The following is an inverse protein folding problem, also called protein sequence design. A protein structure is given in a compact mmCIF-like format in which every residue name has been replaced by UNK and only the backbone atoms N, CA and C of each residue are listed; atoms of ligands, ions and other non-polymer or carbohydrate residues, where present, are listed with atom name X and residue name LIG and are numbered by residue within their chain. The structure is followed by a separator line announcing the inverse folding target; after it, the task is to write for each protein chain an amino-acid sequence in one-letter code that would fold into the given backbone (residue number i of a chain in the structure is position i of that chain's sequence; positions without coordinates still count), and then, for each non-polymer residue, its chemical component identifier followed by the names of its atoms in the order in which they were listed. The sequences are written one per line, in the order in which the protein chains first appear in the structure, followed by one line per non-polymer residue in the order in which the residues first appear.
data_IF_084729433951
#
_entry.id   IF_084729433951
#
_cell.length_a   1.000
_cell.length_b   1.000
_cell.length_c   1.000
_cell.angle_alpha   90.00
_cell.angle_beta   90.00
_cell.angle_gamma   90.00
#
_symmetry.space_group_name_H-M   'P 1'
#
loop_
_entity.id
_entity.type
_entity.pdbx_description
1 polymer ?
#
# COMPACT_ATOMS: atom_id res chain seq x y z
N UNK A 1 29.69 -4.63 -29.50
CA UNK A 1 28.27 -4.81 -29.39
C UNK A 1 27.66 -4.18 -27.66
N UNK A 2 27.62 -3.41 -27.47
CA UNK A 2 27.19 -2.83 -26.19
C UNK A 2 25.59 -3.05 -25.83
N UNK A 3 25.41 -3.57 -25.00
CA UNK A 3 23.70 -3.94 -24.29
C UNK A 3 23.87 -2.46 -23.44
N UNK A 4 23.20 -1.52 -23.75
CA UNK A 4 22.84 -0.46 -23.39
C UNK A 4 21.33 -0.67 -23.14
N UNK A 5 21.24 -1.55 -21.49
CA UNK A 5 20.26 -1.28 -21.00
C UNK A 5 19.43 0.00 -20.50
N UNK A 6 18.70 0.74 -21.03
CA UNK A 6 18.04 1.99 -20.43
C UNK A 6 17.36 1.98 -19.64
N UNK A 7 17.68 1.55 -17.89
CA UNK A 7 17.68 1.80 -17.16
C UNK A 7 16.63 2.97 -16.79
N UNK A 8 15.44 3.55 -16.50
CA UNK A 8 14.76 4.55 -16.35
C UNK A 8 15.28 4.40 -14.99
N UNK A 9 16.32 5.98 -14.39
CA UNK A 9 17.01 6.36 -13.63
C UNK A 9 15.44 6.54 -12.36
N UNK A 10 14.73 5.69 -12.53
CA UNK A 10 13.63 6.07 -11.27
C UNK A 10 14.49 5.50 -10.18
N UNK A 11 14.70 5.83 -9.40
CA UNK A 11 16.50 5.68 -8.29
C UNK A 11 16.22 4.07 -7.96
N UNK A 12 17.46 3.51 -7.99
CA UNK A 12 17.63 2.29 -7.22
C UNK A 12 17.09 2.15 -5.78
N UNK A 13 15.95 1.97 -5.58
CA UNK A 13 15.05 2.19 -4.08
C UNK A 13 16.06 0.87 -2.91
N UNK A 14 16.97 1.52 -1.95
CA UNK A 14 17.21 0.68 -0.97
C UNK A 14 15.59 0.55 0.09
N UNK A 15 15.95 -1.05 0.43
CA UNK A 15 14.83 -1.15 1.99
C UNK A 15 14.79 -0.21 2.87
N UNK A 16 13.17 0.13 3.31
CA UNK A 16 13.19 0.98 4.00
C UNK A 16 13.10 0.64 5.77
N UNK A 17 14.18 0.74 6.45
CA UNK A 17 14.17 0.56 8.13
C UNK A 17 13.86 1.82 8.52
N UNK A 18 14.16 3.08 8.15
CA UNK A 18 14.05 3.85 9.52
C UNK A 18 13.52 5.92 9.36
N UNK A 19 13.04 6.09 8.01
CA UNK A 19 12.34 6.78 8.11
C UNK A 19 10.88 7.37 7.62
N UNK A 20 10.71 8.34 8.22
CA UNK A 20 9.38 9.35 8.21
C UNK A 20 8.79 8.61 6.90
N UNK A 21 7.26 8.10 6.94
CA UNK A 21 6.64 6.97 6.07
C UNK A 21 5.71 8.31 4.96
N UNK A 22 6.15 9.60 4.91
CA UNK A 22 5.32 10.38 4.16
C UNK A 22 6.32 10.63 3.29
N UNK A 23 7.96 10.35 3.30
CA UNK A 23 9.02 10.51 2.34
C UNK A 23 8.91 9.96 0.97
N UNK A 24 8.40 8.86 0.84
CA UNK A 24 8.76 7.27 0.17
C UNK A 24 8.36 7.73 -1.25
N UNK A 25 7.06 8.89 -1.31
CA UNK A 25 6.46 8.87 -2.99
C UNK A 25 7.21 10.15 -3.02
N UNK A 26 8.11 11.04 -1.92
CA UNK A 26 8.60 11.92 -2.80
C UNK A 26 9.91 11.61 -3.12
N UNK A 27 10.60 10.66 -2.76
CA UNK A 27 12.07 9.96 -3.16
C UNK A 27 11.69 9.33 -4.33
N UNK A 28 10.44 8.35 -4.60
CA UNK A 28 10.67 7.52 -5.69
C UNK A 28 10.61 8.69 -6.91
N UNK A 29 10.42 10.13 -6.73
CA UNK A 29 9.98 11.16 -7.53
C UNK A 29 10.82 12.24 -7.58
N UNK A 30 11.91 11.76 -6.62
CA UNK A 30 12.91 13.12 -6.98
C UNK A 30 13.82 12.92 -7.61
N UNK A 31 13.24 13.17 -8.92
CA UNK A 31 13.75 13.70 -10.46
C UNK A 31 13.22 14.72 -10.93
N UNK A 32 14.35 15.11 -12.23
CA UNK A 32 13.65 16.32 -13.04
C UNK A 32 12.12 16.25 -12.84
N UNK A 33 11.56 17.30 -12.77
CA UNK A 33 10.02 16.66 -13.60
C UNK A 33 8.66 16.46 -13.04
N UNK A 34 8.54 15.94 -11.70
CA UNK A 34 7.67 15.08 -10.93
C UNK A 34 7.15 16.16 -10.20
N UNK A 35 5.89 16.80 -9.78
CA UNK A 35 5.64 17.55 -9.38
C UNK A 35 4.57 16.25 -7.62
N UNK A 36 5.22 16.29 -6.82
CA UNK A 36 4.29 15.72 -5.65
C UNK A 36 3.52 17.32 -5.20
N UNK A 37 2.01 16.67 -5.59
CA UNK A 37 0.58 17.50 -4.62
C UNK A 37 1.39 17.50 -3.40
N UNK A 38 0.85 18.31 -2.73
CA UNK A 38 0.57 19.29 -1.29
C UNK A 38 -0.17 18.05 -0.27
N UNK A 39 -0.69 17.08 -0.74
CA UNK A 39 -1.49 16.23 0.36
C UNK A 39 -1.04 14.22 0.12
N UNK A 40 0.50 14.87 -0.55
CA UNK A 40 1.97 13.85 -0.38
C UNK A 40 1.33 12.49 -0.92
N UNK A 41 0.03 12.05 -1.19
CA UNK A 41 -0.57 10.87 -1.67
C UNK A 41 -0.76 11.16 -3.42
N UNK A 42 -1.05 11.63 -3.94
CA UNK A 42 -0.99 12.63 -5.49
C UNK A 42 0.54 13.17 -5.76
N UNK A 43 1.64 12.43 -6.61
CA UNK A 43 1.63 12.83 -7.24
C UNK A 43 1.63 13.21 -8.87
N UNK A 44 1.46 14.47 -9.59
CA UNK A 44 1.34 14.08 -11.61
C UNK A 44 2.91 13.33 -11.74
N UNK A 45 2.37 12.17 -11.81
CA UNK A 45 3.29 11.03 -12.60
C UNK A 45 3.11 11.43 -14.29
N UNK A 46 3.10 12.78 -14.61
CA UNK A 46 3.07 13.57 -15.91
C UNK A 46 4.51 14.21 -16.07
N UNK A 47 5.22 13.75 -17.00
CA UNK A 47 6.61 14.33 -17.43
C UNK A 47 5.85 15.63 -18.29
N UNK A 48 6.82 16.99 -17.86
CA UNK A 48 6.32 18.40 -18.84
C UNK A 48 6.58 17.65 -20.64
N UNK A 49 6.60 16.51 -21.16
CA UNK A 49 6.86 16.02 -22.16
C UNK A 49 7.10 14.67 -22.50
N UNK A 50 6.26 13.87 -23.47
CA UNK A 50 6.99 12.14 -23.53
C UNK A 50 6.22 11.16 -22.74
N UNK A 51 6.61 10.09 -23.27
CA UNK A 51 6.25 8.93 -22.51
C UNK A 51 5.92 8.98 -20.85
N UNK A 52 4.84 8.80 -20.55
CA UNK A 52 4.75 9.04 -19.01
C UNK A 52 5.35 7.85 -18.07
N UNK A 53 5.91 6.97 -19.12
CA UNK A 53 7.09 5.76 -18.30
C UNK A 53 8.59 6.11 -18.20
N UNK A 54 9.51 6.39 -19.56
CA UNK A 54 10.47 6.81 -19.73
C UNK A 54 10.87 7.96 -19.85
N UNK A 55 9.58 8.99 -19.92
CA UNK A 55 10.42 10.28 -20.45
C UNK A 55 10.72 10.30 -22.22
N UNK A 56 10.44 9.23 -22.58
CA UNK A 56 11.08 9.45 -24.14
C UNK A 56 9.66 10.21 -24.71
N UNK A 57 10.28 10.45 -26.15
CA UNK A 57 9.47 10.97 -27.10
C UNK A 57 8.95 10.16 -27.64
N UNK A 58 7.57 10.74 -27.81
CA UNK A 58 6.23 9.51 -28.06
C UNK A 58 6.22 9.04 -29.25
N UNK A 59 6.55 8.22 -29.60
CA UNK A 59 6.45 7.81 -31.11
C UNK A 59 5.41 6.99 -31.69
N UNK A 60 4.66 7.22 -32.75
CA UNK A 60 3.47 7.04 -33.92
C UNK A 60 2.52 7.45 -33.05
N UNK A 61 1.62 6.79 -33.14
CA UNK A 61 0.17 6.92 -32.84
C UNK A 61 -0.51 7.05 -31.41
N UNK A 62 0.32 6.51 -30.35
CA UNK A 62 0.66 6.45 -28.38
C UNK A 62 0.31 7.82 -28.15
N UNK A 63 -0.63 8.59 -27.13
CA UNK A 63 -0.55 9.64 -26.55
C UNK A 63 0.29 9.79 -24.98
N UNK A 64 0.07 8.71 -24.85
CA UNK A 64 0.62 8.62 -23.19
C UNK A 64 1.67 8.02 -23.29
N UNK A 65 2.58 6.76 -23.77
CA UNK A 65 3.41 6.00 -23.45
C UNK A 65 4.19 5.41 -25.34
N UNK A 66 5.36 5.70 -25.15
CA UNK A 66 6.06 5.56 -26.50
C UNK A 66 5.98 4.10 -26.91
N UNK A 67 5.64 3.02 -26.23
CA UNK A 67 5.10 1.65 -26.79
C UNK A 67 4.29 0.66 -25.83
N UNK A 68 3.86 -0.17 -26.18
CA UNK A 68 3.27 -0.89 -25.52
C UNK A 68 3.42 -1.33 -24.13
N UNK A 69 4.62 -1.67 -24.14
CA UNK A 69 5.61 -2.02 -23.00
C UNK A 69 6.03 -1.05 -21.45
N UNK A 70 6.17 0.24 -22.32
CA UNK A 70 5.68 1.05 -21.66
C UNK A 70 4.44 1.65 -20.68
N UNK A 71 3.40 1.04 -21.59
CA UNK A 71 1.93 1.01 -21.18
C UNK A 71 1.80 0.46 -20.17
N UNK A 72 2.44 -1.00 -20.47
CA UNK A 72 2.43 -1.79 -19.15
C UNK A 72 2.75 -1.87 -17.69
N UNK A 73 3.77 -1.43 -18.22
CA UNK A 73 4.71 -1.08 -16.62
C UNK A 73 4.68 -0.10 -16.23
N UNK A 74 4.13 1.23 -16.82
CA UNK A 74 3.15 2.22 -16.07
C UNK A 74 2.22 2.02 -15.24
N UNK A 75 1.02 1.53 -16.28
CA UNK A 75 -0.01 1.18 -15.91
C UNK A 75 -0.21 -0.30 -14.05
N UNK A 76 0.90 -1.05 -14.26
CA UNK A 76 1.53 -2.00 -12.97
C UNK A 76 1.96 -0.90 -11.99
N UNK A 77 2.05 0.08 -12.09
CA UNK A 77 2.38 0.94 -10.43
C UNK A 77 1.42 2.42 -10.36
N UNK A 78 0.51 2.24 -11.15
CA UNK A 78 -0.01 3.68 -11.11
C UNK A 78 -2.16 3.63 -11.20
N UNK A 79 -2.06 2.35 -11.94
CA UNK A 79 -3.46 2.20 -12.13
C UNK A 79 -3.23 0.74 -11.20
N UNK A 80 -4.75 1.11 -10.30
CA UNK A 80 -5.05 -0.03 -9.17
C UNK A 80 -5.43 -1.23 -9.59
N UNK A 81 -6.28 -1.11 -10.62
CA UNK A 81 -6.29 -2.32 -11.18
C UNK A 81 -5.00 -3.65 -11.39
N UNK A 82 -4.39 -3.02 -12.03
CA UNK A 82 -3.05 -3.30 -12.35
C UNK A 82 -2.67 -3.58 -11.40
N UNK A 83 -1.81 -2.77 -10.48
CA UNK A 83 -0.91 -2.37 -9.83
C UNK A 83 -1.32 -3.66 -8.25
N UNK A 84 -2.68 -3.70 -8.32
CA UNK A 84 -3.25 -4.72 -7.32
C UNK A 84 -2.68 -6.06 -7.71
N UNK A 85 -2.95 -6.56 -8.89
CA UNK A 85 -2.98 -7.30 -9.79
C UNK A 85 -1.30 -8.39 -9.89
N UNK A 86 -0.08 -7.18 -10.32
CA UNK A 86 1.07 -7.33 -10.07
C UNK A 86 1.44 -7.75 -9.10
N UNK A 87 0.82 -6.85 -7.63
CA UNK A 87 1.41 -7.08 -5.80
C UNK A 87 0.69 -8.21 -5.87
N UNK A 88 -0.94 -8.86 -6.28
CA UNK A 88 -0.97 -10.23 -6.01
C UNK A 88 -0.43 -11.44 -6.52
N UNK A 89 0.94 -10.51 -7.83
CA UNK A 89 1.42 -12.13 -8.97
C UNK A 89 0.20 -12.69 -9.75
N UNK A 90 -1.05 -11.35 -9.77
CA UNK A 90 -2.10 -12.21 -10.64
C UNK A 90 -1.85 -12.09 -12.27
N UNK A 91 -0.93 -11.41 -12.71
CA UNK A 91 -0.27 -11.08 -14.19
C UNK A 91 0.73 -13.20 -14.16
N UNK A 92 0.89 -13.72 -13.72
CA UNK A 92 1.97 -14.96 -13.79
C UNK A 92 1.00 -16.36 -13.22
N UNK A 93 0.09 -16.14 -12.81
CA UNK A 93 -0.71 -17.59 -11.79
C UNK A 93 -2.03 -17.32 -12.09
N UNK A 94 -2.45 -18.54 -12.70
CA UNK A 94 -3.77 -18.58 -12.03
C UNK A 94 -4.25 -18.32 -11.21
N UNK A 95 -5.49 -17.30 -11.04
CA UNK A 95 -5.79 -16.83 -10.18
C UNK A 95 -6.52 -17.28 -8.68
N UNK A 96 -6.28 -18.61 -8.63
CA UNK A 96 -7.04 -19.63 -7.85
C UNK A 96 -5.78 -20.12 -6.47
N UNK A 97 -4.78 -19.98 -6.82
CA UNK A 97 -4.22 -20.45 -5.63
C UNK A 97 -3.41 -19.56 -4.53
N UNK A 98 -4.40 -19.87 -3.69
CA UNK A 98 -4.37 -20.01 -2.16
C UNK A 98 -3.19 -20.06 -1.80
N UNK A 99 -1.89 -18.92 -1.67
CA UNK A 99 -0.81 -19.22 -1.13
C UNK A 99 -0.56 -18.54 0.06
N UNK A 100 -1.01 -19.33 1.82
CA UNK A 100 -0.26 -18.60 2.80
C UNK A 100 0.72 -17.76 2.40
N UNK A 101 1.55 -18.03 1.50
CA UNK A 101 3.02 -17.71 1.08
C UNK A 101 3.05 -16.64 0.46
N UNK A 102 2.00 -15.86 0.42
CA UNK A 102 2.13 -14.26 -0.43
C UNK A 102 1.70 -12.90 1.16
N UNK A 103 1.76 -13.30 2.10
CA UNK A 103 1.33 -12.63 2.97
C UNK A 103 2.74 -12.16 3.36
N UNK A 104 2.71 -10.76 3.81
CA UNK A 104 4.37 -10.12 4.14
C UNK A 104 4.47 -10.66 5.72
N UNK A 105 3.47 -10.97 6.41
CA UNK A 105 2.77 -10.99 7.58
C UNK A 105 2.91 -12.44 8.63
N UNK A 106 3.53 -13.29 7.75
CA UNK A 106 3.13 -15.28 7.90
C UNK A 106 3.27 -15.02 9.93
N UNK A 107 2.25 -15.62 10.38
CA UNK A 107 1.98 -16.05 11.71
C UNK A 107 0.98 -17.13 11.68
N UNK A 108 0.65 -18.01 12.78
CA UNK A 108 -0.28 -19.04 13.56
C UNK A 108 -1.40 -18.65 12.87
N UNK A 109 -1.89 -17.01 12.29
CA UNK A 109 -2.99 -16.61 12.48
C UNK A 109 -3.34 -16.11 11.10
N UNK A 110 -2.55 -16.24 10.13
CA UNK A 110 -2.64 -16.15 8.56
C UNK A 110 -3.82 -17.07 8.07
N UNK A 111 -5.14 -16.11 8.09
CA UNK A 111 -6.04 -16.92 7.06
C UNK A 111 -6.70 -15.81 6.82
N UNK A 112 -7.44 -16.79 5.34
CA UNK A 112 -8.31 -16.04 4.42
C UNK A 112 -7.73 -15.58 2.80
N UNK A 113 -8.20 -15.06 1.84
CA UNK A 113 -7.96 -13.73 0.69
C UNK A 113 -6.68 -13.26 0.87
N UNK A 114 -5.99 -13.31 0.18
CA UNK A 114 -4.95 -12.16 -0.21
C UNK A 114 -5.55 -11.02 -0.65
N UNK A 115 -5.50 -9.64 0.17
CA UNK A 115 -5.79 -8.83 -0.10
C UNK A 115 -4.63 -7.73 -0.27
N UNK A 116 -4.72 -6.45 -1.02
CA UNK A 116 -3.58 -5.73 -1.15
C UNK A 116 -3.55 -4.18 -0.21
N UNK A 117 -2.38 -4.30 0.84
CA UNK A 117 -3.06 -2.93 1.57
C UNK A 117 -1.95 -1.75 1.26
N UNK A 118 -2.05 -0.66 1.07
CA UNK A 118 -1.42 0.67 1.12
C UNK A 118 -0.20 0.67 2.30
N UNK A 119 0.44 0.76 2.20
CA UNK A 119 1.59 1.05 3.33
C UNK A 119 1.13 2.16 4.09
N UNK A 120 1.22 3.32 3.40
CA UNK A 120 0.82 4.68 3.47
C UNK A 120 -0.99 4.37 2.93
N UNK A 121 -1.94 4.67 4.33
CA UNK A 121 -3.19 4.11 3.91
C UNK A 121 -4.11 5.26 3.27
N UNK A 122 -4.94 5.04 2.74
CA UNK A 122 -5.50 6.45 1.53
C UNK A 122 -7.12 6.37 2.50
N UNK A 123 -7.01 7.25 2.45
CA UNK A 123 -8.16 7.79 3.83
C UNK A 123 -9.66 8.32 2.56
N UNK A 124 -10.28 7.47 2.01
CA UNK A 124 -11.77 7.16 1.55
C UNK A 124 -11.48 6.82 -0.33
N UNK A 125 -11.52 7.45 -0.93
CA UNK A 125 -11.59 7.48 -2.44
C UNK A 125 -10.86 7.50 -2.95
N UNK A 126 -10.32 6.29 -3.11
CA UNK A 126 -8.90 5.40 -4.24
C UNK A 126 -8.95 6.06 -5.68
N UNK A 127 -8.74 7.06 -5.88
CA UNK A 127 -8.67 7.15 -7.26
C UNK A 127 -8.36 6.02 -7.74
N UNK A 128 -9.01 5.75 -9.27
CA UNK A 128 -8.26 4.02 -10.00
C UNK A 128 -6.78 4.88 -10.23
N UNK A 129 -6.63 5.70 -10.92
CA UNK A 129 -5.26 5.91 -11.25
C UNK A 129 -4.09 7.43 -10.47
N UNK A 130 -2.88 6.49 -9.94
CA UNK A 130 -2.25 7.46 -9.00
C UNK A 130 -0.98 7.06 -8.23
N UNK A 131 -0.05 7.78 -7.91
CA UNK A 131 0.99 7.27 -7.95
C UNK A 131 1.39 6.49 -5.96
N UNK A 132 0.05 6.67 -5.69
CA UNK A 132 0.02 5.82 -4.51
C UNK A 132 -0.29 4.27 -4.50
N UNK A 133 -0.16 3.87 -5.91
CA UNK A 133 -0.55 2.41 -6.30
C UNK A 133 0.61 2.12 -6.79
N UNK A 134 1.98 2.45 -6.61
CA UNK A 134 3.63 1.96 -6.84
C UNK A 134 3.34 0.64 -6.05
N UNK A 135 4.73 -0.01 -6.88
CA UNK A 135 4.54 -1.61 -5.89
C UNK A 135 4.98 -1.15 -4.58
N UNK A 136 6.21 -0.21 -4.26
CA UNK A 136 7.23 -0.43 -2.99
C UNK A 136 5.67 0.55 -1.86
N UNK A 137 4.93 1.29 -2.39
CA UNK A 137 4.09 1.52 -1.76
C UNK A 137 2.46 0.71 -1.32
N UNK A 138 3.02 -0.82 -1.66
CA UNK A 138 1.80 -2.10 -1.69
C UNK A 138 2.44 -2.83 -0.68
N UNK A 139 1.49 -3.35 -0.22
CA UNK A 139 2.00 -4.71 0.73
C UNK A 139 0.94 -5.45 0.37
N UNK A 140 1.14 -7.07 0.83
CA UNK A 140 -0.04 -8.29 0.16
C UNK A 140 -0.11 -8.67 1.52
N UNK A 141 -1.16 -8.51 2.35
CA UNK A 141 -1.59 -9.48 3.42
C UNK A 141 -2.66 -10.45 3.41
N UNK A 142 -2.73 -11.23 4.04
CA UNK A 142 -4.05 -12.79 4.34
C UNK A 142 -5.02 -11.47 5.08
N UNK A 143 -6.75 -12.01 4.39
CA UNK A 143 -7.82 -10.88 5.18
C UNK A 143 -7.39 -10.62 6.39
N UNK A 144 -6.86 -11.85 7.55
CA UNK A 144 -7.02 -11.48 8.46
C UNK A 144 -6.08 -10.55 9.14
N UNK A 145 -4.70 -10.55 8.42
CA UNK A 145 -3.91 -9.31 9.06
C UNK A 145 -4.16 -8.27 8.29
N UNK A 146 -4.80 -8.26 6.75
CA UNK A 146 -5.75 -6.97 6.33
C UNK A 146 -6.36 -6.17 7.68
N UNK A 147 -7.24 -6.76 8.02
CA UNK A 147 -8.16 -6.33 9.14
C UNK A 147 -7.29 -5.70 9.98
N UNK A 148 -6.40 -6.73 10.48
CA UNK A 148 -5.88 -5.83 11.96
C UNK A 148 -4.96 -4.66 11.90
N UNK A 149 -4.29 -4.55 10.46
CA UNK A 149 -3.42 -3.34 10.01
C UNK A 149 -4.63 -2.29 9.59
N UNK A 150 -6.15 -2.81 9.17
CA UNK A 150 -6.98 -1.47 8.85
C UNK A 150 -7.18 -0.86 10.04
N UNK A 151 -7.44 -1.83 11.24
CA UNK A 151 -7.71 -1.41 12.84
C UNK A 151 -6.92 -0.93 13.30
N UNK A 152 -5.58 -1.28 13.00
CA UNK A 152 -4.03 -0.44 13.81
C UNK A 152 -4.90 0.92 13.18
N UNK A 153 -4.51 1.14 11.80
CA UNK A 153 -4.22 2.38 10.99
C UNK A 153 -5.73 3.59 11.71
N UNK A 154 -6.68 2.85 12.03
CA UNK A 154 -7.76 3.59 12.18
C UNK A 154 -7.56 4.05 13.46
N UNK A 155 -7.03 3.08 14.77
CA UNK A 155 -6.86 3.45 15.96
C UNK A 155 -5.92 4.18 15.98
N UNK A 156 -5.15 4.52 15.08
CA UNK A 156 -4.07 5.67 15.31
C UNK A 156 -4.46 6.94 14.26
N UNK A 157 -5.55 6.95 13.80
CA UNK A 157 -5.81 7.90 13.14
C UNK A 157 -5.39 8.46 11.95
N UNK A 158 -4.51 7.39 11.10
CA UNK A 158 -4.17 7.19 9.78
C UNK A 158 -5.11 7.33 8.65
N UNK A 159 -6.48 6.44 9.02
CA UNK A 159 -7.62 6.00 7.73
C UNK A 159 -8.60 6.79 9.02
N UNK A 160 -9.87 6.75 8.64
CA UNK A 160 -11.31 7.94 8.84
C UNK A 160 -10.88 9.26 9.72
N UNK A 161 -11.98 9.42 10.61
CA UNK A 161 -11.72 10.81 11.68
C UNK A 161 -11.29 10.65 12.40
N UNK A 162 -10.85 11.86 13.08
CA UNK A 162 -10.07 12.13 14.24
C UNK A 162 -11.06 11.95 15.29
N UNK A 163 -12.55 11.88 15.34
CA UNK A 163 -13.71 11.43 16.18
C UNK A 163 -13.76 9.38 16.09
N UNK A 164 -13.29 9.48 14.60
CA UNK A 164 -13.92 7.67 14.64
C UNK A 164 -12.39 6.61 16.12
N UNK A 165 -11.23 7.52 15.30
CA UNK A 165 -9.91 6.98 16.01
C UNK A 165 -10.37 7.20 17.78
N UNK A 166 -10.93 8.58 18.31
CA UNK A 166 -11.06 8.71 19.47
C UNK A 166 -11.70 7.92 20.05
N UNK A 167 -12.75 7.67 19.45
CA UNK A 167 -14.12 6.54 19.37
C UNK A 167 -13.86 4.97 19.84
N UNK A 168 -12.72 4.42 18.95
CA UNK A 168 -12.21 3.10 18.80
C UNK A 168 -11.53 3.09 20.06
N UNK A 169 -10.51 4.28 20.56
CA UNK A 169 -9.33 4.13 21.93
C UNK A 169 -10.22 4.55 23.09
N UNK A 170 -11.16 4.81 22.62
CA UNK A 170 -12.35 4.82 23.97
C UNK A 170 -12.86 4.04 24.53
N UNK A 171 -13.34 2.95 23.11
CA UNK A 171 -13.80 1.62 23.59
C UNK A 171 -12.78 0.49 23.78
N UNK A 172 -11.60 0.63 23.35
CA UNK A 172 -10.58 0.22 24.00
C UNK A 172 -10.54 0.32 25.72
N UNK A 173 -10.42 1.43 25.98
CA UNK A 173 -10.14 1.77 27.27
C UNK A 173 -11.41 0.78 28.08
N UNK A 174 -12.33 0.96 27.71
CA UNK A 174 -13.41 0.45 28.52
C UNK A 174 -13.34 -1.16 28.37
N UNK A 175 -13.43 -1.29 27.25
CA UNK A 175 -13.00 -3.00 27.61
C UNK A 175 -12.13 -3.46 28.30
N UNK A 176 -10.81 -2.92 28.38
CA UNK A 176 -9.49 -2.80 28.98
C UNK A 176 -10.08 -2.79 31.07
N UNK A 177 -10.72 -2.11 30.62
CA UNK A 177 -11.72 -1.71 32.35
C UNK A 177 -12.45 -3.08 32.46
N UNK A 178 -13.12 -3.44 31.84
CA UNK A 178 -14.49 -4.26 32.20
C UNK A 178 -13.60 -5.47 32.11
N UNK A 179 -12.13 -5.88 31.62
CA UNK A 179 -11.41 -7.00 31.49
C UNK A 179 -10.63 -7.11 33.03
N UNK A 180 -10.37 -5.89 33.30
CA UNK A 180 -9.76 -6.01 34.85
C UNK A 180 -10.58 -6.22 35.83
N UNK A 181 -12.00 -5.70 35.73
CA UNK A 181 -12.95 -5.93 36.74
C UNK A 181 -13.61 -7.61 37.22
N UNK A 182 -13.37 -7.77 34.96
CA UNK A 182 -13.86 -9.82 35.13
C UNK A 182 -12.51 -10.01 36.45
N UNK A 183 -11.55 -10.03 35.57
CA UNK A 183 -10.44 -10.09 37.00
C UNK A 183 -10.28 -10.59 37.83
N UNK A 184 -11.11 -9.24 39.02
CA UNK A 184 -11.19 -8.95 40.11
C UNK A 184 -12.06 -9.96 40.56
N UNK A 185 -13.37 -9.61 39.87
CA UNK A 185 -14.12 -10.51 40.73
C UNK A 185 -14.11 -11.92 40.63
N UNK A 186 -13.42 -12.79 40.00
CA UNK A 186 -13.07 -14.07 39.55
C UNK A 186 -11.74 -14.37 40.81
N UNK A 187 -11.16 -13.25 41.29
CA UNK A 187 -10.18 -13.44 42.02
C UNK A 187 -10.95 -13.98 43.38
N UNK A 188 -11.54 -12.77 43.25
CA UNK A 188 -12.30 -12.61 44.68
C UNK A 188 -13.41 -13.41 45.43
N UNK A 189 -14.02 -14.36 44.05
CA UNK A 189 -15.23 -15.39 44.10
C UNK A 189 -14.35 -16.74 43.19
N UNK A 190 -13.26 -16.98 43.66
CA UNK A 190 -12.95 -18.46 42.96
C UNK A 190 -13.92 -19.36 42.95
N UNK A 191 -13.74 -20.07 42.04
CA UNK A 191 -14.48 -21.62 42.11
C UNK A 191 -14.82 -22.86 43.30
N UNK A 192 -15.37 -23.05 43.84
CA UNK A 192 -15.41 -23.94 45.19
C UNK A 192 -15.11 -24.88 44.68
N UNK A 193 -13.59 -26.11 44.69
CA UNK A 193 -12.88 -26.73 44.00
C UNK A 193 -13.98 -27.80 45.17
#
# INVERSE_FOLDING_TARGET
MSDALLVCRCGEARSPADDDVGDWIVRLHSGEGHKVATDRHRADCSPPAGCRRCGEPMQGRFIFYCGPECRRLFEADHWWGQARSTALGWEWVDARRVARNGCVQVDETCVGALEVNHIEPLNGDRPDWGCCHHQEGLEVLCHSHHVRETAAQRRDGRIGTPETAARIRANDKLERAREVRRRLRQAMNPPLL
#
